data_IF_903213525308
#
_entry.id   IF_903213525308
#
_cell.length_a   1.000
_cell.length_b   1.000
_cell.length_c   1.000
_cell.angle_alpha   90.00
_cell.angle_beta   90.00
_cell.angle_gamma   90.00
#
_symmetry.space_group_name_H-M   'P 1'
#
loop_
_entity.id
_entity.type
_entity.pdbx_description
1 polymer ?
#
# COMPACT_ATOMS: atom_id res chain seq x y z
N UNK A 1 -23.45 -5.18 -4.09
CA UNK A 1 -23.76 -5.12 -2.54
C UNK A 1 -23.81 -4.03 -2.52
N UNK A 2 -25.07 -3.51 -1.42
CA UNK A 2 -25.25 -2.03 -1.03
C UNK A 2 -24.35 -1.40 -0.01
N UNK A 3 -23.31 -0.99 -0.11
CA UNK A 3 -22.33 -0.54 1.10
C UNK A 3 -23.45 0.17 2.58
N UNK A 4 -23.01 -0.10 3.54
CA UNK A 4 -23.14 0.77 4.46
C UNK A 4 -23.08 2.17 4.44
N UNK A 5 -24.44 2.43 4.90
CA UNK A 5 -25.10 4.12 5.22
C UNK A 5 -24.19 5.11 5.76
N UNK A 6 -23.33 3.75 6.94
CA UNK A 6 -22.62 4.55 8.22
C UNK A 6 -20.92 5.34 7.87
N UNK A 7 -20.36 4.80 7.12
CA UNK A 7 -19.19 4.96 7.31
C UNK A 7 -18.49 4.93 5.48
N UNK A 8 -18.83 6.25 5.16
CA UNK A 8 -18.12 6.27 3.54
C UNK A 8 -16.70 6.29 3.32
N UNK A 9 -16.11 5.02 4.01
CA UNK A 9 -14.51 5.08 3.76
C UNK A 9 -14.32 3.97 2.68
N UNK A 10 -13.83 4.30 1.53
CA UNK A 10 -14.06 3.41 0.51
C UNK A 10 -12.99 2.53 0.07
N UNK A 11 -13.09 1.48 1.45
CA UNK A 11 -12.95 0.56 1.26
C UNK A 11 -12.02 -0.43 0.28
N UNK A 12 -13.33 -0.56 -0.67
CA UNK A 12 -12.60 -1.07 -2.23
C UNK A 12 -11.51 -0.39 -2.50
N UNK A 13 -11.33 1.19 -2.44
CA UNK A 13 -10.31 1.99 -2.94
C UNK A 13 -8.95 1.69 -2.69
N UNK A 14 -9.23 1.63 -0.84
CA UNK A 14 -8.28 1.58 -0.28
C UNK A 14 -7.33 0.31 -0.50
N UNK A 15 -8.35 -0.79 -0.70
CA UNK A 15 -7.48 -2.06 -1.00
C UNK A 15 -6.88 -2.50 -2.27
N UNK A 16 -7.62 -1.26 -3.34
CA UNK A 16 -7.22 -0.96 -5.22
C UNK A 16 -5.88 -0.19 -4.99
N UNK A 17 -5.49 0.51 -3.40
CA UNK A 17 -4.07 1.35 -3.44
C UNK A 17 -3.31 1.04 -2.95
N UNK A 18 -3.18 -0.46 -2.10
CA UNK A 18 -2.37 -1.24 -1.97
C UNK A 18 -1.80 -1.84 -2.46
N UNK A 19 -3.15 -2.85 -3.23
CA UNK A 19 -2.14 -3.19 -4.64
C UNK A 19 -1.22 -2.66 -5.56
N UNK A 20 -1.59 -1.36 -6.13
CA UNK A 20 -0.86 -0.23 -6.33
C UNK A 20 0.17 -0.21 -6.64
N UNK A 21 0.13 -0.17 -4.45
CA UNK A 21 1.63 0.29 -4.34
C UNK A 21 2.52 -0.93 -3.94
N UNK A 22 2.01 -2.04 -3.89
CA UNK A 22 2.60 -3.21 -4.50
C UNK A 22 3.44 -3.42 -5.79
N UNK A 23 2.14 -3.25 -6.93
CA UNK A 23 2.85 -3.00 -8.24
C UNK A 23 3.91 -1.88 -8.12
N UNK A 24 4.12 -0.85 -7.70
CA UNK A 24 5.01 0.40 -7.75
C UNK A 24 6.17 -0.23 -6.88
N UNK A 25 6.53 -0.82 -6.07
CA UNK A 25 7.86 -1.22 -5.46
C UNK A 25 7.96 -2.13 -6.36
N UNK A 26 7.19 -3.49 -6.94
CA UNK A 26 7.66 -4.58 -7.67
C UNK A 26 8.55 -4.03 -8.54
N UNK A 27 7.53 -2.55 -9.71
CA UNK A 27 8.68 -2.32 -10.49
C UNK A 27 9.74 -1.22 -10.04
N UNK A 28 9.73 -0.83 -9.30
CA UNK A 28 10.96 -0.04 -8.89
C UNK A 28 12.27 -0.98 -8.57
N UNK A 29 11.77 -1.93 -7.84
CA UNK A 29 12.52 -3.00 -7.51
C UNK A 29 13.62 -3.44 -8.30
N UNK A 30 12.61 -3.64 -9.65
CA UNK A 30 13.26 -4.45 -10.53
C UNK A 30 14.25 -3.96 -11.90
N UNK A 31 14.03 -1.88 -11.35
CA UNK A 31 15.45 -1.18 -12.20
C UNK A 31 16.66 -1.25 -11.35
N UNK A 32 16.90 -1.77 -10.19
CA UNK A 32 18.25 -2.15 -9.01
C UNK A 32 18.85 -2.67 -10.25
N UNK A 33 18.68 -3.53 -10.95
CA UNK A 33 19.04 -4.77 -11.82
C UNK A 33 20.07 -3.96 -12.86
N UNK A 34 19.28 -3.14 -13.39
CA UNK A 34 19.54 -2.38 -14.49
C UNK A 34 20.79 -1.33 -14.26
N UNK A 35 20.59 -0.75 -13.25
CA UNK A 35 21.53 0.56 -12.79
C UNK A 35 22.72 -0.06 -12.09
N UNK A 36 22.85 -1.84 -12.18
CA UNK A 36 23.74 -2.33 -11.52
C UNK A 36 24.69 -3.02 -12.38
N UNK A 37 24.16 -3.26 -14.02
CA UNK A 37 24.69 -3.02 -14.94
C UNK A 37 25.30 -2.03 -15.23
N UNK A 38 24.97 -0.72 -15.12
CA UNK A 38 25.43 0.39 -15.69
C UNK A 38 27.02 0.85 -14.72
N UNK A 39 27.03 0.29 -13.86
CA UNK A 39 28.37 0.58 -12.83
C UNK A 39 29.50 -0.13 -13.32
N UNK A 40 29.85 -0.44 -14.23
CA UNK A 40 30.83 -1.51 -14.64
C UNK A 40 31.14 -1.33 -16.19
N UNK A 41 29.91 -0.72 -17.10
CA UNK A 41 29.60 -0.62 -18.34
C UNK A 41 30.86 0.09 -18.99
N UNK A 42 32.11 0.77 -18.55
CA UNK A 42 32.87 1.73 -19.34
C UNK A 42 33.99 1.43 -18.65
N UNK A 43 35.02 0.77 -18.71
CA UNK A 43 36.29 0.60 -19.07
C UNK A 43 37.27 1.62 -19.80
N UNK A 44 36.43 2.61 -20.68
CA UNK A 44 36.85 3.96 -21.53
C UNK A 44 36.84 4.84 -21.12
N UNK A 45 35.67 5.30 -20.68
CA UNK A 45 35.89 6.79 -20.14
C UNK A 45 36.38 6.98 -18.94
N UNK A 46 37.32 8.57 -19.10
CA UNK A 46 38.20 8.93 -17.96
C UNK A 46 37.94 9.22 -16.71
N UNK A 47 38.77 9.08 -14.85
CA UNK A 47 38.12 8.86 -13.85
C UNK A 47 36.81 9.85 -13.89
N UNK A 48 36.61 10.71 -14.17
CA UNK A 48 35.79 12.44 -13.94
C UNK A 48 34.55 11.64 -14.49
N UNK A 49 34.05 10.63 -15.28
CA UNK A 49 32.65 10.42 -15.50
C UNK A 49 32.34 8.82 -15.01
N UNK A 50 33.75 7.96 -14.26
CA UNK A 50 33.06 7.08 -13.38
C UNK A 50 32.39 7.44 -12.39
N UNK A 51 33.46 8.88 -11.53
CA UNK A 51 32.71 9.17 -10.42
C UNK A 51 31.51 9.49 -10.57
N UNK A 52 31.28 10.71 -11.81
CA UNK A 52 29.75 11.00 -12.13
C UNK A 52 28.58 10.20 -11.61
N UNK A 53 29.13 8.86 -12.72
CA UNK A 53 27.85 7.77 -12.77
C UNK A 53 28.08 7.15 -11.49
N UNK A 54 28.76 6.42 -10.75
CA UNK A 54 28.92 6.84 -9.41
C UNK A 54 27.91 7.25 -8.50
N UNK A 55 28.45 8.57 -8.41
CA UNK A 55 27.40 9.95 -7.71
C UNK A 55 26.17 9.62 -7.83
N UNK A 56 25.77 9.80 -9.22
CA UNK A 56 24.54 9.15 -9.90
C UNK A 56 23.71 8.05 -9.22
N UNK A 57 24.73 6.87 -9.30
CA UNK A 57 23.67 5.79 -9.19
C UNK A 57 23.83 5.52 -7.21
N UNK A 58 24.82 6.40 -6.70
CA UNK A 58 24.74 6.34 -4.59
C UNK A 58 23.17 7.34 -5.01
N UNK A 59 22.87 8.23 -5.22
CA UNK A 59 21.87 9.29 -4.92
C UNK A 59 20.62 8.75 -5.23
N UNK A 60 20.59 8.39 -6.78
CA UNK A 60 19.55 6.97 -7.29
C UNK A 60 19.06 5.97 -6.14
N UNK A 61 20.18 4.99 -5.93
CA UNK A 61 20.06 4.38 -4.74
C UNK A 61 19.56 4.61 -3.48
N UNK A 62 19.98 6.24 -2.94
CA UNK A 62 19.23 6.54 -1.71
C UNK A 62 17.58 6.66 -1.96
N UNK A 63 17.11 7.24 -3.25
CA UNK A 63 16.04 7.80 -3.53
C UNK A 63 15.04 6.85 -3.64
N UNK A 64 15.66 5.90 -4.34
CA UNK A 64 14.77 4.59 -4.76
C UNK A 64 14.15 4.11 -3.04
N UNK A 65 15.15 4.02 -2.21
CA UNK A 65 14.77 3.10 -1.25
C UNK A 65 14.08 3.93 -0.29
N UNK A 66 13.91 5.15 -0.26
CA UNK A 66 13.15 6.29 0.49
C UNK A 66 11.94 5.89 0.15
N UNK A 67 11.44 5.80 -1.63
CA UNK A 67 10.43 5.57 -2.27
C UNK A 67 10.06 4.29 -2.23
N UNK A 68 10.76 3.35 -1.71
CA UNK A 68 10.18 1.80 -1.54
C UNK A 68 9.30 2.07 -0.26
N UNK A 69 10.54 2.60 0.81
CA UNK A 69 9.73 2.26 1.92
C UNK A 69 8.65 3.59 2.16
N UNK A 70 8.03 4.54 1.44
CA UNK A 70 7.19 4.69 1.48
C UNK A 70 5.69 4.62 1.28
N UNK A 71 6.01 3.50 0.02
CA UNK A 71 5.43 3.27 -1.21
C UNK A 71 4.67 1.80 -0.09
N UNK A 72 5.57 0.84 1.05
CA UNK A 72 5.35 0.04 1.32
C UNK A 72 4.36 0.26 2.38
N UNK A 73 4.68 1.43 3.35
CA UNK A 73 4.04 1.85 4.76
C UNK A 73 2.89 2.74 4.22
N UNK A 74 2.60 3.10 3.15
CA UNK A 74 0.88 3.51 2.38
C UNK A 74 0.31 2.40 2.40
N UNK A 75 0.80 1.56 2.04
CA UNK A 75 0.40 0.03 1.44
C UNK A 75 -0.68 -0.44 2.75
N UNK A 76 0.34 -0.89 3.57
CA UNK A 76 0.20 -1.13 5.48
C UNK A 76 -1.16 -0.15 5.82
N UNK A 77 -0.80 0.95 5.45
CA UNK A 77 -1.56 2.09 6.20
C UNK A 77 -3.17 1.76 5.60
N UNK A 78 -3.13 1.89 4.44
CA UNK A 78 -4.64 1.45 3.54
C UNK A 78 -5.11 0.55 4.00
N UNK A 79 -4.34 -0.69 4.45
CA UNK A 79 -4.98 -2.11 4.14
C UNK A 79 -5.34 -1.83 6.03
N UNK A 80 -4.75 -1.65 6.79
CA UNK A 80 -5.21 -0.94 8.20
C UNK A 80 -6.28 -0.91 8.07
N UNK A 81 -6.11 0.49 7.53
CA UNK A 81 -7.70 1.20 7.69
C UNK A 81 -8.80 1.03 6.84
N UNK A 82 -8.59 -0.50 5.97
CA UNK A 82 -9.84 -0.74 5.39
C UNK A 82 -10.30 -2.24 6.15
N UNK A 83 -9.62 -2.80 6.78
CA UNK A 83 -9.58 -4.06 7.77
C UNK A 83 -10.25 -3.23 9.01
N UNK A 84 -10.25 -2.25 9.40
CA UNK A 84 -10.42 -1.31 10.46
C UNK A 84 -11.87 -1.12 10.36
N UNK A 85 -11.86 -0.79 9.20
CA UNK A 85 -13.95 -0.09 8.82
C UNK A 85 -14.26 -1.83 8.50
N UNK A 86 -14.06 -2.34 7.95
CA UNK A 86 -14.69 -3.67 7.98
C UNK A 86 -14.92 -4.66 8.51
N UNK A 87 -14.26 -4.24 10.41
CA UNK A 87 -14.34 -4.89 11.25
C UNK A 87 -15.56 -4.13 12.33
N UNK A 88 -15.14 -2.31 11.96
CA UNK A 88 -16.45 -1.47 12.25
C UNK A 88 -17.90 -1.82 12.06
N UNK A 89 -17.88 -2.00 10.49
CA UNK A 89 -19.22 -2.44 10.06
C UNK A 89 -19.88 -3.67 10.55
N UNK A 90 -18.72 -5.02 10.82
CA UNK A 90 -19.35 -6.13 11.32
C UNK A 90 -20.03 -5.66 12.96
N UNK A 91 -19.44 -5.02 13.32
CA UNK A 91 -19.53 -4.96 14.86
C UNK A 91 -20.87 -3.93 15.23
N UNK A 92 -21.19 -3.38 14.19
CA UNK A 92 -22.69 -2.21 14.13
C UNK A 92 -23.15 -3.07 13.68
N UNK A 93 -23.55 -4.04 12.80
CA UNK A 93 -24.16 -5.05 12.20
C UNK A 93 -24.67 -5.77 12.93
N UNK A 94 -23.65 -6.59 13.93
CA UNK A 94 -24.00 -7.27 15.21
C UNK A 94 -25.05 -6.78 16.11
N UNK A 95 -24.09 -5.27 16.71
CA UNK A 95 -25.47 -4.61 17.96
C UNK A 95 -26.62 -4.64 17.47
N UNK A 96 -26.77 -4.05 15.93
CA UNK A 96 -28.23 -3.66 15.22
C UNK A 96 -29.13 -5.04 15.31
N UNK A 97 -28.21 -6.06 15.06
CA UNK A 97 -29.08 -7.48 14.84
C UNK A 97 -29.73 -7.83 16.80
N UNK A 98 -28.87 -7.96 17.17
CA UNK A 98 -28.22 -8.06 18.88
C UNK A 98 -29.68 -7.17 19.43
N UNK A 99 -29.87 -6.26 19.12
CA UNK A 99 -30.38 -4.93 19.53
C UNK A 99 -32.24 -5.37 18.52
N UNK A 100 -32.47 -5.53 17.25
CA UNK A 100 -33.51 -6.12 16.61
C UNK A 100 -34.25 -7.17 17.23
N UNK A 101 -33.17 -7.82 17.69
CA UNK A 101 -33.56 -9.18 18.46
C UNK A 101 -34.30 -9.08 19.93
N UNK A 102 -33.69 -7.90 20.78
CA UNK A 102 -34.19 -7.73 22.12
C UNK A 102 -35.32 -7.48 21.91
N UNK A 103 -35.82 -6.16 20.45
CA UNK A 103 -37.29 -5.61 20.91
C UNK A 103 -37.85 -6.36 20.40
N UNK A 104 -38.21 -7.93 19.87
CA UNK A 104 -38.65 -8.66 19.53
C UNK A 104 -39.38 -9.59 20.79
N UNK A 105 -40.01 -8.99 22.03
CA UNK A 105 -40.62 -9.68 22.56
C UNK A 105 -41.90 -10.55 22.09
N UNK A 106 -41.82 -11.73 22.17
CA UNK A 106 -43.21 -12.61 22.10
C UNK A 106 -44.41 -12.17 21.28
N UNK A 107 -44.74 -12.48 19.92
CA UNK A 107 -45.41 -12.40 19.24
C UNK A 107 -45.79 -13.67 19.12
N UNK A 108 -45.78 -14.81 20.23
CA UNK A 108 -46.57 -15.72 20.05
C UNK A 108 -46.77 -16.43 22.07
N UNK A 109 -48.00 -15.85 22.14
CA UNK A 109 -49.19 -16.03 23.10
C UNK A 109 -49.85 -17.21 22.54
#
# INVERSE_FOLDING_TARGET
MPGSDHWQVPVARLASLEKTMSDIESRVSAVEDGADDLSNADEIHGERMVEAVEAFLREWRQSRRTLLKNVTLLGEASATIATAVEGHDEEIEGSLKEMANSIRPEAQG
#
